data_IF_104364904265
#
_entry.id   IF_104364904265
#
_cell.length_a   1.000
_cell.length_b   1.000
_cell.length_c   1.000
_cell.angle_alpha   90.00
_cell.angle_beta   90.00
_cell.angle_gamma   90.00
#
_symmetry.space_group_name_H-M   'P 1'
#
loop_
_entity.id
_entity.type
_entity.pdbx_description
1 polymer ?
#
# COMPACT_ATOMS: atom_id res chain seq x y z
N UNK A 1 64.14 29.92 -25.69
CA UNK A 1 64.05 29.88 -24.09
C UNK A 1 62.04 30.16 -23.89
N UNK A 2 61.46 31.12 -24.38
CA UNK A 2 59.85 31.78 -24.07
C UNK A 2 59.26 30.97 -24.81
N UNK A 3 59.30 30.36 -26.02
CA UNK A 3 58.40 29.19 -26.79
C UNK A 3 58.58 27.76 -25.90
N UNK A 4 59.55 27.49 -24.95
CA UNK A 4 59.19 26.11 -24.37
C UNK A 4 58.56 26.25 -22.50
N UNK A 5 58.53 27.69 -22.45
CA UNK A 5 58.12 28.18 -21.21
C UNK A 5 56.79 28.43 -21.40
N UNK A 6 55.91 28.91 -22.36
CA UNK A 6 54.24 28.62 -22.79
C UNK A 6 54.08 27.41 -22.92
N UNK A 7 54.87 26.24 -23.67
CA UNK A 7 54.01 24.75 -23.70
C UNK A 7 54.19 24.30 -22.19
N UNK A 8 55.31 24.55 -21.83
CA UNK A 8 55.14 23.94 -20.43
C UNK A 8 54.45 24.08 -19.43
N UNK A 9 53.82 25.55 -19.35
CA UNK A 9 53.04 26.34 -18.33
C UNK A 9 51.24 25.72 -18.94
N UNK A 10 51.13 25.57 -20.63
CA UNK A 10 50.26 24.83 -20.63
C UNK A 10 49.78 23.59 -20.61
N UNK A 11 50.85 22.69 -20.67
CA UNK A 11 50.61 21.49 -20.14
C UNK A 11 49.93 21.48 -18.33
N UNK A 12 51.26 22.51 -18.28
CA UNK A 12 49.98 22.11 -16.75
C UNK A 12 49.51 23.01 -16.35
N UNK A 13 48.68 23.89 -16.83
CA UNK A 13 46.82 23.92 -16.94
C UNK A 13 46.20 23.38 -17.12
N UNK A 14 46.70 22.36 -18.29
CA UNK A 14 45.71 21.29 -18.65
C UNK A 14 45.82 20.23 -17.80
N UNK A 15 46.56 19.68 -17.16
CA UNK A 15 46.57 18.54 -15.82
C UNK A 15 45.78 19.41 -14.60
N UNK A 16 45.86 20.63 -14.45
CA UNK A 16 45.02 20.74 -13.45
C UNK A 16 43.64 21.16 -13.65
N UNK A 17 43.34 20.96 -15.03
CA UNK A 17 41.93 20.74 -15.41
C UNK A 17 41.34 19.40 -15.43
N UNK A 18 42.19 18.70 -14.78
CA UNK A 18 41.81 16.65 -14.60
C UNK A 18 41.38 16.91 -12.65
N UNK A 19 42.29 17.46 -12.06
CA UNK A 19 41.53 17.42 -10.79
C UNK A 19 40.57 18.20 -10.68
N UNK A 20 39.61 17.89 -10.99
CA UNK A 20 38.04 18.42 -10.91
C UNK A 20 37.92 17.22 -9.71
N UNK A 21 37.45 17.41 -8.45
CA UNK A 21 37.11 17.10 -7.57
C UNK A 21 35.96 15.46 -7.57
N UNK A 22 36.52 14.64 -8.30
CA UNK A 22 35.86 13.40 -8.04
C UNK A 22 35.91 13.29 -6.33
N UNK A 23 34.75 13.73 -5.51
CA UNK A 23 34.45 13.29 -4.29
C UNK A 23 33.86 11.74 -4.88
N UNK A 24 34.76 10.52 -4.62
CA UNK A 24 34.09 9.19 -5.26
C UNK A 24 34.29 8.67 -4.09
N UNK A 25 34.18 9.19 -2.59
CA UNK A 25 33.69 8.65 -1.47
C UNK A 25 34.60 7.32 -1.00
N UNK A 26 35.80 7.09 -1.91
CA UNK A 26 36.35 5.81 -2.15
C UNK A 26 36.23 4.63 -2.46
N UNK A 27 34.79 4.93 -3.66
CA UNK A 27 34.61 3.99 -4.51
C UNK A 27 35.34 3.21 -6.02
N UNK A 28 35.66 2.31 -5.87
CA UNK A 28 36.40 1.86 -6.87
C UNK A 28 35.82 0.60 -7.40
N UNK A 29 35.84 0.56 -9.07
CA UNK A 29 35.70 -0.76 -9.82
C UNK A 29 36.04 -1.62 -9.60
N UNK A 30 37.67 -1.36 -9.56
CA UNK A 30 38.58 -2.98 -9.51
C UNK A 30 38.46 -3.28 -8.18
N UNK A 31 38.25 -2.35 -6.42
CA UNK A 31 37.80 -3.20 -5.66
C UNK A 31 36.63 -2.85 -4.88
N UNK A 32 35.02 -3.74 -5.82
CA UNK A 32 33.82 -2.91 -5.57
C UNK A 32 33.93 -3.22 -4.05
N UNK A 33 32.71 -2.56 -3.35
CA UNK A 33 32.59 -3.13 -1.83
C UNK A 33 30.75 -3.66 -2.43
N UNK A 34 30.57 -4.84 -1.88
CA UNK A 34 29.22 -5.62 -1.42
C UNK A 34 28.08 -5.11 -0.37
N UNK A 35 27.45 -4.76 -0.45
CA UNK A 35 26.19 -3.78 -0.11
C UNK A 35 24.85 -5.11 0.07
N UNK A 36 24.76 -5.56 1.04
CA UNK A 36 23.47 -6.48 1.58
C UNK A 36 22.21 -5.14 1.42
N UNK A 37 21.57 -6.24 0.44
CA UNK A 37 19.82 -5.38 0.49
C UNK A 37 18.52 -6.46 1.00
N UNK A 38 17.72 -6.07 1.82
CA UNK A 38 16.88 -7.12 2.66
C UNK A 38 15.30 -6.72 2.07
N UNK A 39 14.65 -7.31 1.63
CA UNK A 39 13.48 -6.84 0.88
C UNK A 39 12.33 -7.88 1.24
N UNK A 40 11.16 -7.75 1.43
CA UNK A 40 9.85 -8.26 1.60
C UNK A 40 9.17 -8.84 0.39
N UNK A 41 9.48 -8.56 -0.70
CA UNK A 41 8.93 -8.64 -2.32
C UNK A 41 8.90 -10.40 -2.13
N UNK A 42 7.29 -10.29 -2.65
CA UNK A 42 7.25 -12.14 -3.15
C UNK A 42 7.09 -12.55 -4.32
N UNK A 43 6.74 -13.97 -5.07
CA UNK A 43 6.61 -13.84 -6.65
C UNK A 43 7.19 -12.88 -7.35
N UNK A 44 5.87 -12.27 -8.26
CA UNK A 44 6.53 -11.13 -9.76
C UNK A 44 7.36 -10.47 -9.06
N UNK A 45 6.96 -9.74 -7.97
CA UNK A 45 7.70 -8.74 -7.16
C UNK A 45 8.98 -8.97 -7.09
N UNK A 46 9.64 -10.26 -6.59
CA UNK A 46 10.79 -10.48 -6.33
C UNK A 46 11.64 -10.69 -7.43
N UNK A 47 10.93 -11.78 -8.62
CA UNK A 47 11.59 -11.55 -10.06
C UNK A 47 12.09 -10.29 -10.67
N UNK A 48 11.26 -9.18 -10.57
CA UNK A 48 11.24 -7.72 -10.97
C UNK A 48 12.35 -7.06 -10.26
N UNK A 49 12.85 -7.47 -8.86
CA UNK A 49 13.48 -6.44 -8.08
C UNK A 49 15.02 -6.98 -7.91
N UNK A 50 15.17 -8.55 -8.60
CA UNK A 50 16.12 -9.62 -8.65
C UNK A 50 16.64 -8.81 -9.64
N UNK A 51 16.01 -8.84 -11.06
CA UNK A 51 16.54 -8.84 -12.51
C UNK A 51 16.91 -7.30 -12.73
N UNK A 52 16.09 -5.85 -11.93
CA UNK A 52 16.65 -5.13 -11.54
C UNK A 52 17.93 -4.51 -10.43
N UNK A 53 18.24 -5.35 -9.85
CA UNK A 53 19.47 -5.41 -9.33
C UNK A 53 20.69 -6.02 -9.97
N UNK A 54 20.94 -6.96 -10.78
CA UNK A 54 21.30 -7.77 -11.53
C UNK A 54 21.53 -6.69 -12.89
N UNK A 55 21.06 -6.30 -13.54
CA UNK A 55 20.95 -4.63 -14.09
C UNK A 55 21.80 -3.79 -13.73
N UNK A 56 21.51 -3.24 -12.32
CA UNK A 56 22.09 -2.29 -11.67
C UNK A 56 23.63 -3.23 -11.46
N UNK A 57 24.32 -3.88 -10.81
CA UNK A 57 25.03 -4.83 -10.77
C UNK A 57 26.32 -4.64 -12.11
N UNK A 58 25.70 -4.88 -13.02
CA UNK A 58 25.95 -5.24 -14.47
C UNK A 58 26.32 -4.14 -15.24
N UNK A 59 26.00 -2.91 -14.85
CA UNK A 59 25.79 -1.21 -14.96
C UNK A 59 26.59 -0.48 -14.67
N UNK A 60 25.66 0.76 -13.66
CA UNK A 60 26.48 1.57 -12.85
C UNK A 60 27.00 0.91 -12.03
N UNK A 61 26.60 0.16 -11.25
CA UNK A 61 27.07 -0.73 -10.22
C UNK A 61 28.31 -1.16 -10.33
N UNK A 62 28.44 -1.80 -11.93
CA UNK A 62 29.89 -2.08 -11.69
C UNK A 62 31.11 -0.74 -12.16
N UNK A 63 30.56 0.09 -12.95
CA UNK A 63 31.46 1.35 -12.96
C UNK A 63 31.82 2.28 -11.89
N UNK A 64 30.82 1.80 -10.97
CA UNK A 64 30.89 2.86 -9.52
C UNK A 64 31.49 1.50 -8.60
N UNK A 65 32.06 0.60 -8.92
CA UNK A 65 32.19 -0.60 -7.92
C UNK A 65 31.47 -0.51 -6.53
N UNK A 66 30.07 -0.94 -7.05
CA UNK A 66 29.18 -1.57 -5.91
C UNK A 66 28.91 -2.37 -6.33
N UNK A 67 28.37 -3.45 -6.17
CA UNK A 67 27.75 -4.84 -6.01
C UNK A 67 26.54 -4.66 -4.66
N UNK A 68 24.95 -5.17 -5.53
CA UNK A 68 24.18 -5.15 -4.53
C UNK A 68 23.97 -6.82 -4.33
N UNK A 69 24.04 -7.26 -3.23
CA UNK A 69 23.74 -8.93 -2.71
C UNK A 69 22.09 -8.81 -2.02
N UNK A 70 21.67 -9.34 -2.74
CA UNK A 70 19.75 -9.23 -2.61
C UNK A 70 19.46 -10.81 -1.61
N UNK A 71 18.68 -10.04 -0.37
CA UNK A 71 17.93 -11.64 0.34
C UNK A 71 16.57 -11.10 0.36
N UNK A 72 15.54 -12.35 0.09
CA UNK A 72 14.48 -11.67 -0.05
C UNK A 72 13.77 -12.76 1.56
N UNK A 73 13.09 -11.92 2.14
CA UNK A 73 12.61 -12.32 3.68
C UNK A 73 11.07 -12.78 3.11
N UNK A 74 11.03 -13.44 3.68
CA UNK A 74 9.38 -14.11 3.53
C UNK A 74 7.85 -13.41 3.93
N UNK A 75 8.04 -12.52 4.16
CA UNK A 75 6.93 -11.71 4.76
C UNK A 75 7.45 -10.00 4.91
N UNK A 76 6.58 -8.99 5.70
CA UNK A 76 6.70 -7.67 5.50
C UNK A 76 6.73 -7.88 7.39
N UNK A 77 6.47 -8.74 7.72
CA UNK A 77 6.05 -9.09 9.06
C UNK A 77 7.36 -9.89 10.19
N UNK A 78 7.66 -11.05 9.01
CA UNK A 78 9.05 -11.74 9.17
C UNK A 78 10.25 -10.97 9.19
N UNK A 79 10.23 -9.71 8.21
CA UNK A 79 11.28 -8.48 7.96
C UNK A 79 11.46 -7.62 8.98
N UNK A 80 10.08 -6.93 9.82
CA UNK A 80 10.34 -6.18 10.85
C UNK A 80 10.54 -7.05 12.03
N UNK A 81 10.09 -8.36 12.29
CA UNK A 81 10.99 -9.08 13.58
C UNK A 81 12.07 -9.25 13.48
N UNK A 82 12.71 -9.18 12.55
CA UNK A 82 14.42 -9.47 12.30
C UNK A 82 15.18 -8.68 12.79
N UNK A 83 14.09 -7.27 12.30
CA UNK A 83 14.88 -6.07 12.13
C UNK A 83 14.41 -5.71 14.06
N UNK A 84 13.80 -6.04 14.78
CA UNK A 84 13.41 -5.55 16.18
C UNK A 84 14.20 -6.73 16.49
N UNK A 85 14.63 -7.55 16.44
CA UNK A 85 15.89 -8.29 16.87
C UNK A 85 17.26 -7.56 16.87
N UNK A 86 17.69 -7.01 15.91
CA UNK A 86 18.58 -6.47 15.42
C UNK A 86 18.69 -5.17 16.56
N UNK A 87 17.55 -4.62 16.39
CA UNK A 87 17.53 -3.42 17.20
C UNK A 87 17.21 -3.58 18.59
N UNK A 88 17.36 -4.48 19.27
CA UNK A 88 17.25 -5.00 20.38
C UNK A 88 18.39 -5.57 20.73
N UNK A 89 19.16 -6.21 20.01
CA UNK A 89 20.70 -6.84 20.26
C UNK A 89 20.23 -8.08 20.95
N UNK A 90 18.59 -8.96 20.29
CA UNK A 90 18.50 -10.31 20.87
C UNK A 90 19.41 -11.19 20.78
N UNK A 91 19.66 -12.50 21.58
CA UNK A 91 20.35 -13.44 21.00
C UNK A 91 20.13 -14.35 19.49
N UNK A 92 20.87 -14.53 18.49
CA UNK A 92 19.91 -14.55 17.58
C UNK A 92 20.17 -14.06 16.46
N UNK A 93 20.04 -12.69 17.43
CA UNK A 93 19.65 -11.65 16.03
C UNK A 93 20.76 -11.75 14.32
N UNK A 94 20.78 -11.78 13.30
CA UNK A 94 20.95 -11.70 11.98
C UNK A 94 21.84 -10.18 12.12
N UNK A 95 23.18 -10.11 11.23
CA UNK A 95 23.43 -8.60 11.36
C UNK A 95 22.83 -7.77 10.50
N UNK A 96 22.86 -6.37 10.90
CA UNK A 96 21.94 -5.47 10.30
C UNK A 96 22.57 -5.24 8.38
N UNK A 97 21.37 -5.46 7.95
CA UNK A 97 21.68 -5.54 6.43
C UNK A 97 22.13 -3.95 5.97
N UNK A 98 22.66 -3.50 4.64
CA UNK A 98 23.39 -2.01 4.57
C UNK A 98 21.81 -1.15 3.98
N UNK A 99 20.67 -2.25 3.36
CA UNK A 99 19.69 -1.55 3.09
C UNK A 99 18.78 -2.38 2.66
N UNK A 100 17.32 -2.08 3.60
CA UNK A 100 15.68 -2.55 4.11
C UNK A 100 14.67 -2.09 3.81
N UNK A 101 13.80 -2.62 2.56
CA UNK A 101 12.41 -2.37 2.85
C UNK A 101 11.77 -2.31 4.21
N UNK A 102 11.23 -0.48 4.37
CA UNK A 102 10.82 -1.32 5.92
C UNK A 102 9.26 0.04 5.90
N UNK A 103 8.62 -0.39 6.84
CA UNK A 103 7.62 0.44 7.23
C UNK A 103 7.75 1.54 8.28
N UNK A 104 6.79 2.44 8.63
CA UNK A 104 7.47 3.38 9.30
C UNK A 104 7.52 2.78 10.58
N UNK A 105 6.96 1.92 11.18
CA UNK A 105 6.53 1.42 12.23
C UNK A 105 8.32 0.68 12.75
N UNK A 106 8.63 0.10 12.06
CA UNK A 106 9.52 -0.83 11.97
C UNK A 106 11.12 0.11 11.68
N UNK A 107 10.87 1.71 11.20
CA UNK A 107 11.80 2.64 10.97
C UNK A 107 12.02 3.50 12.09
N UNK A 108 10.84 3.49 13.08
CA UNK A 108 10.88 4.31 14.23
C UNK A 108 11.72 3.68 15.42
N UNK A 109 11.92 2.41 15.36
CA UNK A 109 12.24 1.53 16.18
C UNK A 109 13.59 1.59 16.04
N UNK A 110 14.24 1.58 15.23
CA UNK A 110 15.94 1.48 14.58
C UNK A 110 16.42 2.81 14.50
N UNK A 111 15.33 4.08 14.37
CA UNK A 111 15.75 5.72 14.86
C UNK A 111 16.47 5.60 15.85
N UNK A 112 15.27 5.14 17.18
CA UNK A 112 15.63 5.44 18.31
C UNK A 112 16.61 4.50 18.98
N UNK A 113 17.09 3.86 18.49
CA UNK A 113 18.47 2.88 19.02
C UNK A 113 19.97 3.96 17.83
N UNK A 114 19.53 4.35 17.13
CA UNK A 114 20.46 5.47 16.18
C UNK A 114 20.91 4.78 15.42
N UNK A 115 20.59 3.21 14.93
CA UNK A 115 20.47 2.31 13.54
C UNK A 115 20.36 3.03 12.34
N UNK A 116 20.02 3.89 11.83
CA UNK A 116 19.64 4.47 10.77
C UNK A 116 20.42 5.74 10.30
N UNK A 117 20.56 6.14 9.00
CA UNK A 117 21.68 7.15 8.23
C UNK A 117 20.59 7.99 8.13
N UNK A 118 21.06 9.25 8.28
CA UNK A 118 20.03 10.71 8.00
C UNK A 118 20.30 10.94 6.28
N UNK A 119 19.16 10.33 5.25
CA UNK A 119 19.51 10.17 3.97
C UNK A 119 19.51 11.85 3.15
N UNK A 120 18.76 13.02 4.16
CA UNK A 120 19.36 14.26 3.56
C UNK A 120 20.64 14.24 3.33
N UNK A 121 21.60 13.56 3.99
CA UNK A 121 23.10 13.86 4.24
C UNK A 121 23.52 13.22 2.99
N UNK A 122 23.01 12.59 2.23
CA UNK A 122 23.06 11.62 0.85
C UNK A 122 22.50 12.33 -0.37
N UNK A 123 21.49 13.41 -0.19
CA UNK A 123 20.81 13.93 -1.05
C UNK A 123 20.78 16.09 -1.36
N UNK A 124 20.93 16.20 -2.28
CA UNK A 124 20.48 17.62 -2.15
C UNK A 124 19.37 17.77 -2.24
N UNK A 125 18.98 19.26 -2.33
CA UNK A 125 17.44 20.08 -2.61
C UNK A 125 17.10 19.33 -3.38
N UNK A 126 17.37 20.02 -4.91
CA UNK A 126 17.37 19.85 -5.68
C UNK A 126 16.87 18.32 -6.40
N UNK A 127 17.17 17.11 -5.71
CA UNK A 127 17.13 15.85 -5.95
C UNK A 127 16.16 15.46 -5.22
N UNK A 128 15.78 15.90 -3.96
CA UNK A 128 14.87 16.00 -3.01
C UNK A 128 13.53 16.18 -4.12
N UNK A 129 13.25 17.59 -4.49
CA UNK A 129 12.93 18.00 -5.04
C UNK A 129 11.79 17.56 -6.53
N UNK A 130 12.55 16.28 -6.73
CA UNK A 130 12.06 15.64 -8.16
C UNK A 130 10.77 14.25 -7.53
N UNK A 131 11.28 14.09 -5.63
CA UNK A 131 9.96 13.54 -5.57
C UNK A 131 8.73 14.14 -5.00
N UNK A 132 7.48 12.79 -4.69
CA UNK A 132 6.33 13.46 -4.32
C UNK A 132 6.48 14.18 -2.98
N UNK A 133 5.79 15.42 -2.36
CA UNK A 133 6.56 15.75 -1.41
C UNK A 133 5.88 15.27 -0.16
N UNK A 134 4.80 14.52 -0.43
CA UNK A 134 4.14 13.87 1.04
C UNK A 134 4.70 12.39 1.15
N UNK A 135 5.60 11.73 -0.04
CA UNK A 135 6.20 10.55 0.54
C UNK A 135 7.39 10.73 1.20
N UNK A 136 7.92 11.84 0.97
CA UNK A 136 9.12 12.41 1.72
C UNK A 136 8.79 12.49 3.07
N UNK A 137 7.62 13.14 3.05
CA UNK A 137 7.19 13.55 4.41
C UNK A 137 7.26 12.32 5.37
N UNK A 138 6.60 11.32 4.84
CA UNK A 138 6.37 10.56 5.81
C UNK A 138 7.65 9.49 6.07
N UNK A 139 8.48 9.62 5.25
CA UNK A 139 9.85 9.03 5.68
C UNK A 139 10.75 10.12 7.10
N UNK A 140 10.53 11.31 7.25
CA UNK A 140 10.54 11.69 8.03
C UNK A 140 10.55 11.71 9.59
N UNK A 141 9.41 10.56 9.47
CA UNK A 141 8.75 10.06 11.04
C UNK A 141 8.69 11.37 12.00
N UNK A 142 7.82 12.57 11.17
CA UNK A 142 7.89 13.83 12.16
C UNK A 142 8.91 14.39 12.83
N UNK A 143 9.92 13.89 11.90
CA UNK A 143 11.68 14.96 12.43
C UNK A 143 12.10 15.32 11.21
N UNK A 144 13.32 16.09 11.06
CA UNK A 144 13.59 16.96 9.95
C UNK A 144 14.89 16.31 9.65
N UNK A 145 15.20 14.65 9.72
CA UNK A 145 16.05 14.03 9.42
C UNK A 145 15.08 12.64 7.93
N UNK A 146 15.80 12.18 7.26
CA UNK A 146 15.12 11.34 6.22
C UNK A 146 15.29 10.22 6.39
N UNK A 147 14.76 9.30 7.11
CA UNK A 147 14.98 8.25 7.20
C UNK A 147 14.61 6.60 6.25
N UNK A 148 13.38 7.34 5.85
CA UNK A 148 12.44 5.97 4.49
C UNK A 148 12.93 7.44 3.48
N UNK A 149 13.38 6.30 2.87
CA UNK A 149 13.97 6.75 1.37
C UNK A 149 12.59 5.97 0.61
N UNK A 150 11.59 7.01 0.10
CA UNK A 150 10.31 6.48 -0.74
C UNK A 150 10.70 5.91 -1.92
N UNK A 151 10.54 4.33 -2.34
CA UNK A 151 11.12 3.51 -3.60
C UNK A 151 9.35 3.48 -3.98
N UNK A 152 8.57 2.55 -3.69
CA UNK A 152 7.50 1.84 -3.85
C UNK A 152 6.24 2.48 -3.04
N UNK A 153 5.60 3.35 -3.35
CA UNK A 153 3.98 3.83 -2.77
C UNK A 153 2.91 3.03 -2.77
N UNK A 154 1.80 3.25 -1.84
CA UNK A 154 0.66 2.35 -2.46
C UNK A 154 -0.45 3.53 -1.87
N UNK A 155 -1.50 3.15 -2.17
CA UNK A 155 -2.99 3.71 -1.81
C UNK A 155 -3.63 2.35 -1.64
N UNK A 156 -5.18 2.78 -1.33
CA UNK A 156 -6.43 1.81 -1.24
C UNK A 156 -7.54 2.59 -2.49
N UNK A 157 -7.75 1.55 -3.19
CA UNK A 157 -8.71 1.97 -4.40
C UNK A 157 -10.10 0.74 -4.20
N UNK A 158 -10.83 0.93 -5.03
CA UNK A 158 -11.98 0.06 -5.30
C UNK A 158 -11.60 -1.00 -6.18
N UNK A 159 -11.52 -2.93 -5.81
CA UNK A 159 -11.80 -3.72 -6.93
C UNK A 159 -13.14 -4.04 -7.05
N UNK A 160 -13.28 -3.95 -8.49
CA UNK A 160 -14.62 -5.07 -8.91
C UNK A 160 -14.94 -6.04 -10.18
N UNK A 161 -14.97 -7.11 -9.77
CA UNK A 161 -15.29 -7.74 -10.74
C UNK A 161 -16.16 -7.48 -11.52
N UNK A 162 -16.27 -7.00 -12.96
CA UNK A 162 -16.68 -6.10 -13.96
C UNK A 162 -17.51 -6.77 -14.50
N UNK A 163 -17.30 -8.42 -14.63
CA UNK A 163 -17.96 -8.96 -15.50
C UNK A 163 -19.21 -9.95 -14.80
N UNK A 164 -19.37 -9.90 -13.65
CA UNK A 164 -20.56 -10.16 -12.21
C UNK A 164 -21.59 -8.79 -12.77
N UNK A 165 -20.62 -7.72 -11.76
CA UNK A 165 -21.42 -6.59 -12.03
C UNK A 165 -22.22 -5.99 -13.32
N UNK A 166 -21.68 -6.41 -14.16
CA UNK A 166 -22.21 -5.88 -15.77
C UNK A 166 -23.59 -6.56 -15.85
N UNK A 167 -24.16 -8.06 -15.36
CA UNK A 167 -24.65 -9.15 -15.33
C UNK A 167 -26.24 -8.25 -14.39
N UNK A 168 -24.98 -7.94 -13.42
CA UNK A 168 -26.38 -7.95 -12.16
C UNK A 168 -26.67 -6.14 -11.99
N UNK A 169 -25.90 -5.37 -12.93
CA UNK A 169 -26.15 -4.38 -13.23
C UNK A 169 -27.67 -4.47 -14.37
N UNK A 170 -27.25 -5.12 -15.21
CA UNK A 170 -28.55 -5.28 -16.41
C UNK A 170 -29.76 -5.35 -15.56
N UNK A 171 -29.80 -6.42 -14.56
CA UNK A 171 -31.05 -7.09 -14.15
C UNK A 171 -31.65 -5.82 -13.33
N UNK A 172 -30.64 -5.62 -12.35
CA UNK A 172 -31.13 -4.51 -11.26
C UNK A 172 -30.99 -3.28 -11.50
N UNK A 173 -30.68 -2.30 -12.71
CA UNK A 173 -29.93 -1.47 -12.70
C UNK A 173 -29.06 -0.33 -11.60
N UNK A 174 -28.60 -1.14 -11.19
CA UNK A 174 -27.25 -0.51 -10.43
C UNK A 174 -26.54 0.16 -11.21
N UNK A 175 -25.58 1.28 -10.76
CA UNK A 175 -24.90 1.91 -12.01
C UNK A 175 -23.55 1.61 -10.78
N UNK A 176 -21.67 1.99 -12.34
CA UNK A 176 -21.00 2.09 -11.26
C UNK A 176 -20.84 3.54 -10.67
N UNK A 177 -21.38 4.28 -10.95
CA UNK A 177 -21.66 6.00 -10.38
C UNK A 177 -22.00 5.72 -8.63
N UNK A 178 -22.91 4.77 -8.50
CA UNK A 178 -23.34 4.40 -6.91
C UNK A 178 -21.97 3.65 -6.07
N UNK A 179 -21.11 2.92 -6.89
CA UNK A 179 -19.95 2.79 -6.30
C UNK A 179 -19.02 3.69 -6.04
N UNK A 180 -19.04 5.01 -6.38
CA UNK A 180 -17.90 6.21 -5.76
C UNK A 180 -18.59 6.47 -4.64
N UNK A 181 -19.44 6.34 -3.88
CA UNK A 181 -19.35 6.43 -2.75
C UNK A 181 -19.71 5.35 -1.43
N UNK A 182 -19.68 5.39 -0.15
CA UNK A 182 -20.40 4.55 0.82
C UNK A 182 -21.44 4.05 0.83
N UNK A 183 -22.26 5.01 0.80
CA UNK A 183 -24.17 4.57 0.75
C UNK A 183 -24.38 4.58 -0.35
N UNK A 184 -23.49 4.58 -1.81
CA UNK A 184 -24.17 3.70 -3.16
C UNK A 184 -24.10 2.26 -3.06
N UNK A 185 -22.49 1.92 -1.94
CA UNK A 185 -22.01 0.76 -2.05
C UNK A 185 -23.07 -0.14 -0.97
N UNK A 186 -23.40 0.58 0.60
CA UNK A 186 -24.36 0.21 0.98
C UNK A 186 -25.32 -0.45 -0.09
N UNK A 187 -26.39 0.36 -0.56
CA UNK A 187 -27.22 0.60 -1.39
C UNK A 187 -27.21 -0.70 -2.43
N UNK A 188 -26.01 -0.51 -3.04
CA UNK A 188 -25.99 -1.84 -4.54
C UNK A 188 -25.88 -2.98 -3.73
N UNK A 189 -24.98 -3.16 -2.62
CA UNK A 189 -25.06 -4.42 -1.81
C UNK A 189 -26.13 -5.15 -1.66
N UNK A 190 -27.42 -4.17 -0.83
CA UNK A 190 -28.27 -4.86 -0.59
C UNK A 190 -29.26 -5.36 -1.78
N UNK A 191 -28.99 -4.66 -3.47
CA UNK A 191 -29.60 -5.21 -4.37
C UNK A 191 -28.98 -6.21 -4.87
N UNK A 192 -27.60 -6.23 -4.72
CA UNK A 192 -26.82 -7.59 -4.87
C UNK A 192 -27.33 -8.75 -4.56
N UNK A 193 -27.50 -8.96 -2.99
CA UNK A 193 -27.63 -10.14 -1.99
C UNK A 193 -29.27 -9.91 -2.61
N UNK A 194 -30.34 -8.94 -2.98
CA UNK A 194 -31.64 -9.57 -3.17
C UNK A 194 -31.52 -10.18 -4.66
N UNK A 195 -30.55 -9.98 -5.39
CA UNK A 195 -30.27 -10.76 -6.83
C UNK A 195 -29.76 -12.20 -6.78
N UNK A 196 -28.88 -12.15 -5.59
CA UNK A 196 -28.28 -13.77 -5.67
C UNK A 196 -29.19 -14.33 -4.72
N UNK A 197 -29.88 -14.02 -3.80
CA UNK A 197 -31.12 -14.66 -3.16
C UNK A 197 -32.31 -15.29 -3.80
N UNK A 198 -32.56 -14.12 -5.03
CA UNK A 198 -33.43 -14.76 -6.41
C UNK A 198 -33.05 -16.27 -6.78
N UNK A 199 -31.68 -16.21 -6.89
CA UNK A 199 -31.54 -17.37 -7.57
C UNK A 199 -31.95 -18.70 -6.97
N UNK A 200 -32.03 -18.90 -5.67
CA UNK A 200 -31.97 -19.91 -4.90
C UNK A 200 -33.09 -20.16 -3.56
N UNK A 201 -34.35 -19.90 -4.69
CA UNK A 201 -35.86 -19.57 -4.29
C UNK A 201 -36.07 -20.43 -2.56
N UNK A 202 -35.43 -21.39 -3.12
CA UNK A 202 -35.83 -22.45 -2.29
C UNK A 202 -35.05 -22.46 -1.02
N UNK A 203 -34.21 -21.49 -0.67
CA UNK A 203 -33.08 -21.25 0.40
C UNK A 203 -33.13 -20.04 1.05
N UNK A 204 -33.99 -19.36 1.31
CA UNK A 204 -34.53 -18.11 1.56
C UNK A 204 -33.00 -17.62 2.82
N UNK A 205 -33.19 -15.92 2.22
CA UNK A 205 -31.68 -15.52 3.28
C UNK A 205 -30.56 -15.96 2.97
N UNK A 206 -30.00 -16.54 1.64
CA UNK A 206 -28.66 -17.06 1.43
C UNK A 206 -28.17 -16.33 0.26
N UNK A 207 -28.48 -14.81 0.11
CA UNK A 207 -27.61 -14.08 -0.71
C UNK A 207 -26.52 -13.75 -0.27
N UNK A 208 -25.49 -13.57 -1.70
CA UNK A 208 -24.15 -13.40 -1.43
C UNK A 208 -24.00 -12.17 -0.89
N UNK A 209 -22.91 -11.97 -0.31
CA UNK A 209 -21.94 -10.78 0.12
C UNK A 209 -21.39 -9.81 -1.13
N UNK A 210 -22.06 -8.84 -0.83
CA UNK A 210 -21.37 -7.96 -2.15
C UNK A 210 -19.97 -7.35 -1.94
N UNK A 211 -19.74 -6.88 -0.76
CA UNK A 211 -17.69 -6.24 -0.66
C UNK A 211 -17.65 -6.31 0.78
N UNK A 212 -16.04 -6.41 1.09
CA UNK A 212 -15.14 -6.86 1.85
C UNK A 212 -14.17 -5.47 1.54
N UNK A 213 -13.61 -5.07 2.77
CA UNK A 213 -12.78 -4.28 2.94
C UNK A 213 -11.27 -4.30 3.63
N UNK A 214 -10.86 -4.91 2.86
CA UNK A 214 -8.96 -5.42 3.55
C UNK A 214 -8.90 -5.05 4.70
N UNK A 215 -9.12 -3.81 5.23
CA UNK A 215 -9.16 -3.36 6.22
C UNK A 215 -9.93 -2.52 7.18
N UNK A 216 -10.57 -3.04 8.18
CA UNK A 216 -11.39 -2.13 8.76
C UNK A 216 -11.17 -0.84 9.60
N UNK A 217 -9.48 -0.99 10.25
CA UNK A 217 -9.13 -0.14 10.37
C UNK A 217 -8.68 1.14 9.59
N UNK A 218 -8.04 0.65 8.35
CA UNK A 218 -8.07 1.83 7.37
C UNK A 218 -9.24 2.45 6.82
N UNK A 219 -10.24 2.04 6.98
CA UNK A 219 -11.49 2.39 6.68
C UNK A 219 -12.20 3.18 7.16
N UNK A 220 -12.34 2.84 8.96
CA UNK A 220 -12.51 3.43 10.11
C UNK A 220 -11.38 5.01 9.75
N UNK A 221 -10.55 5.19 10.00
CA UNK A 221 -9.64 5.87 10.14
C UNK A 221 -9.76 7.18 8.57
N UNK A 222 -9.79 6.45 7.85
CA UNK A 222 -10.13 7.40 6.28
C UNK A 222 -12.01 7.87 6.10
N UNK A 223 -12.43 6.88 6.36
CA UNK A 223 -14.00 7.34 6.72
C UNK A 223 -14.00 8.38 7.88
N UNK A 224 -13.68 8.56 8.97
CA UNK A 224 -13.70 9.44 9.73
C UNK A 224 -13.60 10.94 8.84
N UNK A 225 -11.88 10.80 8.60
CA UNK A 225 -11.09 11.94 8.09
C UNK A 225 -11.65 12.08 7.41
N UNK A 226 -12.59 11.79 5.95
CA UNK A 226 -13.37 12.21 4.68
C UNK A 226 -14.63 13.03 5.35
N UNK A 227 -14.91 12.57 6.77
CA UNK A 227 -16.17 13.29 7.57
C UNK A 227 -15.60 14.27 8.44
N UNK A 228 -14.25 14.79 8.44
CA UNK A 228 -13.69 16.11 9.34
C UNK A 228 -13.95 15.35 10.37
N UNK A 229 -13.17 14.63 10.92
CA UNK A 229 -12.80 13.95 12.38
C UNK A 229 -11.77 13.20 12.18
N UNK A 230 -10.79 13.56 13.35
CA UNK A 230 -9.99 12.07 13.51
C UNK A 230 -9.86 10.87 13.86
N UNK A 231 -10.15 9.55 13.70
CA UNK A 231 -10.02 8.57 14.47
C UNK A 231 -9.30 8.34 15.65
N UNK A 232 -8.21 8.26 15.24
CA UNK A 232 -7.10 8.36 16.47
C UNK A 232 -6.87 9.24 17.01
N UNK A 233 -7.18 9.92 18.26
CA UNK A 233 -6.84 10.84 19.08
C UNK A 233 -5.70 10.85 20.35
N UNK A 234 -5.07 11.25 20.34
CA UNK A 234 -3.99 11.64 21.20
C UNK A 234 -3.53 9.54 21.45
N UNK A 235 -3.20 8.82 20.53
CA UNK A 235 -3.22 7.86 20.53
C UNK A 235 -3.90 6.79 20.72
N UNK A 236 -5.31 7.16 20.76
CA UNK A 236 -6.34 6.11 21.40
C UNK A 236 -7.40 6.82 20.51
N UNK A 237 -8.15 5.68 20.24
CA UNK A 237 -9.53 5.78 19.27
C UNK A 237 -10.70 6.54 19.87
N UNK A 238 -11.28 7.32 19.30
CA UNK A 238 -12.71 7.71 19.40
C UNK A 238 -13.73 7.36 18.71
N UNK A 239 -14.17 6.89 19.86
CA UNK A 239 -15.68 5.93 19.48
C UNK A 239 -16.66 6.89 19.61
N UNK A 240 -16.86 8.41 20.23
CA UNK A 240 -17.64 9.21 20.46
C UNK A 240 -18.01 9.86 19.10
N UNK A 241 -17.40 10.18 17.96
CA UNK A 241 -17.73 10.88 17.34
C UNK A 241 -19.05 10.44 16.26
N UNK A 242 -19.37 11.17 15.62
CA UNK A 242 -20.73 11.09 14.53
C UNK A 242 -20.01 10.64 13.11
N UNK A 243 -18.95 11.27 13.20
CA UNK A 243 -18.34 10.67 11.54
C UNK A 243 -17.76 8.89 11.91
N UNK A 244 -16.90 8.80 13.47
CA UNK A 244 -17.12 7.19 13.99
C UNK A 244 -18.26 6.21 13.73
N UNK A 245 -19.45 6.73 14.12
CA UNK A 245 -21.21 6.30 14.14
C UNK A 245 -21.54 5.81 12.77
N UNK A 246 -20.92 7.07 11.58
CA UNK A 246 -21.23 7.12 10.26
C UNK A 246 -20.84 6.07 9.11
N UNK A 247 -19.53 5.49 9.98
CA UNK A 247 -18.05 4.60 9.04
C UNK A 247 -19.05 3.04 9.92
N UNK A 248 -19.27 2.96 11.00
CA UNK A 248 -19.57 2.31 12.21
C UNK A 248 -20.30 1.63 11.56
N UNK A 249 -21.93 2.36 11.30
CA UNK A 249 -23.05 2.17 10.81
C UNK A 249 -22.82 1.22 9.43
N UNK A 250 -22.32 1.93 9.03
CA UNK A 250 -21.94 1.59 7.34
C UNK A 250 -21.71 -0.07 7.01
N UNK A 251 -20.50 -0.12 7.85
CA UNK A 251 -19.52 -1.60 7.90
C UNK A 251 -20.85 -2.60 8.61
N UNK A 252 -21.25 -2.11 9.82
CA UNK A 252 -21.81 -2.75 10.79
C UNK A 252 -23.33 -3.59 10.29
N UNK A 253 -24.02 -2.12 9.44
CA UNK A 253 -25.16 -3.20 9.51
C UNK A 253 -25.47 -3.83 8.07
N UNK A 254 -24.00 -3.51 7.28
CA UNK A 254 -23.87 -4.23 6.24
C UNK A 254 -23.32 -5.67 6.47
N UNK A 255 -22.73 -5.93 7.72
CA UNK A 255 -22.30 -6.88 8.26
C UNK A 255 -23.43 -7.72 8.35
N UNK A 256 -23.85 -7.27 9.28
CA UNK A 256 -25.26 -8.00 10.20
C UNK A 256 -26.27 -8.59 8.88
N UNK A 257 -26.50 -7.74 8.00
CA UNK A 257 -27.45 -8.08 7.08
C UNK A 257 -26.97 -9.21 6.02
N UNK A 258 -25.27 -9.53 6.02
CA UNK A 258 -25.02 -10.20 4.96
C UNK A 258 -24.36 -9.70 3.66
N UNK A 259 -24.38 -8.01 3.45
CA UNK A 259 -24.66 -7.81 1.92
C UNK A 259 -22.95 -7.28 2.17
N UNK A 260 -22.70 -7.52 3.43
CA UNK A 260 -20.57 -7.53 3.66
C UNK A 260 -20.21 -8.72 4.13
N UNK A 261 -19.27 -8.77 3.52
CA UNK A 261 -18.18 -10.34 4.15
C UNK A 261 -17.59 -9.94 5.34
N UNK A 262 -17.77 -10.63 6.19
CA UNK A 262 -16.65 -10.48 7.48
C UNK A 262 -15.90 -12.11 7.43
N UNK A 263 -14.45 -11.78 7.01
CA UNK A 263 -13.58 -12.56 6.83
C UNK A 263 -12.22 -11.71 7.21
N UNK A 264 -11.51 -12.85 7.02
CA UNK A 264 -10.03 -12.51 7.84
C UNK A 264 -8.57 -12.70 7.24
N UNK A 265 -9.19 -13.27 5.94
CA UNK A 265 -8.01 -12.73 4.96
C UNK A 265 -8.29 -11.53 4.16
N UNK A 266 -7.52 -11.98 2.52
CA UNK A 266 -8.05 -10.57 1.65
C UNK A 266 -8.87 -10.83 1.00
N UNK A 267 -9.39 -9.91 0.53
CA UNK A 267 -10.55 -10.01 -0.93
C UNK A 267 -10.17 -10.15 -1.51
N UNK A 268 -9.28 -10.67 -2.11
CA UNK A 268 -8.42 -11.70 -3.46
C UNK A 268 -8.79 -13.07 -3.25
N UNK A 269 -8.78 -13.57 -2.14
CA UNK A 269 -9.26 -15.24 -1.78
C UNK A 269 -11.10 -15.52 -2.10
N UNK A 270 -11.46 -14.09 -1.82
CA UNK A 270 -13.56 -14.20 -1.85
C UNK A 270 -13.68 -14.00 -3.40
N UNK A 271 -12.95 -12.99 -3.88
CA UNK A 271 -12.53 -12.80 -5.21
C UNK A 271 -12.49 -14.32 -6.30
N UNK A 272 -11.56 -15.29 -5.80
CA UNK A 272 -11.58 -16.55 -6.70
C UNK A 272 -12.78 -17.40 -6.50
N UNK A 273 -13.62 -17.48 -5.13
CA UNK A 273 -14.52 -17.98 -4.96
C UNK A 273 -15.98 -17.78 -5.54
N UNK A 274 -16.11 -16.18 -5.62
CA UNK A 274 -17.26 -15.43 -6.39
C UNK A 274 -18.07 -15.52 -5.45
N UNK A 275 -17.42 -15.32 -4.04
CA UNK A 275 -18.12 -14.89 -2.46
C UNK A 275 -18.19 -13.22 -2.53
N UNK A 276 -17.37 -12.68 -2.79
CA UNK A 276 -17.38 -11.26 -3.10
C UNK A 276 -17.54 -10.72 -4.78
N UNK A 277 -18.11 -9.67 -4.53
CA UNK A 277 -18.03 -8.91 -6.31
C UNK A 277 -16.88 -7.86 -6.58
N UNK A 278 -17.06 -7.18 -5.20
CA UNK A 278 -16.94 -5.11 -4.69
C UNK A 278 -15.57 -5.43 -3.47
N UNK A 279 -14.61 -4.77 -3.25
CA UNK A 279 -13.78 -4.76 -2.53
C UNK A 279 -13.14 -3.13 -2.14
N UNK A 280 -12.74 -2.51 -0.95
CA UNK A 280 -11.47 -2.02 -1.07
C UNK A 280 -10.25 -2.44 -0.45
N UNK A 281 -8.78 -2.19 -1.14
CA UNK A 281 -7.67 -2.85 -0.36
C UNK A 281 -6.68 -2.17 -1.21
N UNK A 282 -5.52 -2.37 -0.63
CA UNK A 282 -4.19 -1.64 -1.32
C UNK A 282 -4.26 -1.65 -2.80
N UNK A 283 -3.97 -0.83 -3.64
CA UNK A 283 -2.75 -1.08 -4.91
C UNK A 283 -1.68 -2.16 -4.82
N UNK A 284 -1.20 -2.55 -4.17
CA UNK A 284 -0.05 -3.75 -3.96
C UNK A 284 -0.95 -5.26 -4.44
N UNK A 285 -2.20 -5.30 -4.18
CA UNK A 285 -3.23 -6.01 -4.13
C UNK A 285 -3.36 -6.68 -5.33
N UNK A 286 -3.13 -5.96 -6.46
CA UNK A 286 -4.33 -6.08 -7.71
C UNK A 286 -3.20 -7.24 -8.31
N UNK A 287 -2.02 -7.44 -8.48
CA UNK A 287 -1.90 -8.94 -8.70
C UNK A 287 -2.16 -10.35 -8.29
N UNK A 288 -2.82 -10.40 -6.98
CA UNK A 288 -3.76 -11.65 -6.22
C UNK A 288 -4.79 -11.53 -6.60
N UNK A 289 -4.99 -10.83 -7.28
CA UNK A 289 -6.80 -11.21 -8.14
C UNK A 289 -6.76 -11.70 -9.59
N UNK A 290 -7.30 -13.33 -9.45
CA UNK A 290 -7.26 -14.06 -10.43
C UNK A 290 -8.23 -13.71 -11.29
N UNK A 291 -7.69 -13.59 -12.60
CA UNK A 291 -8.86 -13.69 -13.77
C UNK A 291 -9.76 -14.72 -13.96
N UNK A 292 -9.82 -15.91 -13.14
CA UNK A 292 -10.66 -16.90 -13.12
C UNK A 292 -11.42 -16.80 -11.70
N UNK A 293 -12.39 -17.48 -11.93
CA UNK A 293 -13.37 -17.40 -10.46
C UNK A 293 -13.95 -18.65 -10.42
N UNK A 294 -13.23 -19.64 -9.55
CA UNK A 294 -14.16 -20.72 -9.21
C UNK A 294 -15.03 -21.31 -7.90
N UNK A 295 -16.25 -21.50 -8.54
CA UNK A 295 -17.34 -21.60 -7.87
C UNK A 295 -17.49 -22.58 -6.99
N UNK A 296 -18.06 -22.83 -5.84
CA UNK A 296 -18.35 -24.06 -5.02
C UNK A 296 -18.70 -25.36 -5.92
N UNK A 297 -19.51 -25.45 -6.91
CA UNK A 297 -19.88 -26.32 -7.74
C UNK A 297 -18.61 -27.03 -9.05
N UNK A 298 -17.22 -26.42 -8.50
CA UNK A 298 -16.21 -26.45 -9.64
C UNK A 298 -16.16 -25.90 -10.68
N UNK A 299 -17.68 -25.30 -11.20
CA UNK A 299 -17.69 -24.26 -12.58
C UNK A 299 -16.83 -23.43 -12.60
N UNK A 300 -15.90 -22.47 -13.48
CA UNK A 300 -15.14 -21.70 -13.31
C UNK A 300 -15.99 -20.49 -14.53
N UNK A 301 -15.36 -19.46 -14.26
CA UNK A 301 -15.70 -18.02 -14.69
C UNK A 301 -14.32 -17.19 -15.80
N UNK A 302 -14.21 -16.93 -16.74
CA UNK A 302 -13.12 -15.65 -16.59
C UNK A 302 -13.61 -14.69 -16.46
N UNK A 303 -13.08 -13.93 -15.65
CA UNK A 303 -13.97 -12.18 -15.26
C UNK A 303 -13.04 -11.61 -15.87
N UNK A 304 -13.00 -10.30 -15.97
CA UNK A 304 -12.91 -9.29 -15.89
C UNK A 304 -12.74 -7.86 -14.77
N UNK A 305 -11.33 -7.98 -13.95
CA UNK A 305 -11.17 -6.68 -12.70
C UNK A 305 -11.12 -5.56 -13.13
N UNK A 306 -11.63 -4.87 -12.73
CA UNK A 306 -12.21 -3.28 -12.84
C UNK A 306 -11.25 -2.38 -11.52
N UNK A 307 -10.73 -1.62 -11.59
CA UNK A 307 -10.01 -0.48 -10.25
C UNK A 307 -10.90 0.71 -10.60
N UNK A 308 -11.58 1.14 -9.57
CA UNK A 308 -12.20 2.27 -9.60
C UNK A 308 -11.67 3.11 -8.20
N UNK A 309 -11.82 4.46 -8.42
CA UNK A 309 -10.84 5.31 -7.14
C UNK A 309 -11.76 4.90 -5.85
N UNK A 310 -11.06 5.07 -4.58
CA UNK A 310 -11.59 4.89 -3.34
C UNK A 310 -12.82 5.51 -2.95
N UNK A 311 -13.91 4.79 -2.29
CA UNK A 311 -14.87 5.45 -2.33
C UNK A 311 -15.10 6.39 -1.16
N UNK A 312 -15.99 7.52 -1.15
CA UNK A 312 -16.45 8.97 -0.15
C UNK A 312 -17.19 8.75 0.82
N UNK A 313 -17.79 9.27 2.04
CA UNK A 313 -19.11 9.28 2.69
C UNK A 313 -19.85 10.54 2.05
N UNK A 314 -20.99 10.43 1.81
CA UNK A 314 -21.01 11.58 0.95
C UNK A 314 -21.58 12.52 1.89
N UNK A 315 -21.29 14.10 1.23
CA UNK A 315 -20.75 15.04 1.77
C UNK A 315 -19.06 15.47 2.82
N UNK A 316 -18.55 14.45 2.48
CA UNK A 316 -17.00 13.94 3.18
C UNK A 316 -16.22 14.45 1.52
N UNK A 317 -14.97 14.79 2.03
CA UNK A 317 -13.88 15.19 1.32
C UNK A 317 -13.08 13.75 0.89
N UNK A 318 -12.88 14.45 -0.49
CA UNK A 318 -11.79 12.73 -1.18
C UNK A 318 -10.40 12.57 -0.62
N UNK A 319 -10.47 11.85 0.68
CA UNK A 319 -9.05 11.12 1.52
C UNK A 319 -9.41 10.06 1.14
N UNK A 320 -7.63 9.74 1.29
CA UNK A 320 -7.50 8.20 0.84
C UNK A 320 -6.34 8.12 1.74
N UNK A 321 -5.96 5.81 2.10
CA UNK A 321 -4.70 6.15 2.89
C UNK A 321 -3.83 5.99 2.38
N UNK A 322 -2.47 7.26 2.72
CA UNK A 322 -1.00 6.71 2.01
C UNK A 322 -0.16 5.03 2.45
N UNK A 323 -0.40 4.67 1.93
CA UNK A 323 0.66 3.51 2.24
C UNK A 323 1.75 3.05 1.39
N UNK A 324 2.15 2.11 1.58
CA UNK A 324 3.24 1.29 1.07
C UNK A 324 4.49 2.24 2.36
N UNK A 325 6.35 1.23 2.18
CA UNK A 325 7.05 1.37 2.65
C UNK A 325 7.97 2.58 1.85
N UNK A 326 9.27 1.99 2.18
CA UNK A 326 10.36 2.69 0.90
C UNK A 326 11.76 1.60 1.77
N UNK A 327 13.31 2.45 1.67
CA UNK A 327 14.20 2.20 1.71
C UNK A 327 14.68 2.23 2.54
N UNK A 328 15.42 2.08 3.74
CA UNK A 328 16.19 2.48 4.85
C UNK A 328 17.74 1.83 5.20
N UNK A 329 18.34 3.00 4.80
CA UNK A 329 19.77 2.58 4.92
C UNK A 329 20.44 2.28 6.29
N UNK A 330 20.80 1.16 6.89
CA UNK A 330 21.78 1.27 8.29
C UNK A 330 23.02 2.55 8.48
N UNK A 331 22.91 2.56 9.12
CA UNK A 331 23.97 3.78 10.00
C UNK A 331 25.29 2.81 9.75
N UNK A 332 26.19 3.21 8.98
CA UNK A 332 27.80 3.09 8.56
C UNK A 332 28.52 3.95 8.27
N UNK A 333 29.42 3.55 7.29
CA UNK A 333 30.47 4.67 7.17
C UNK A 333 30.05 5.60 5.65
N UNK A 334 30.79 6.61 5.85
CA UNK A 334 30.67 7.76 4.68
C UNK A 334 30.37 6.85 3.38
N UNK A 335 31.27 5.51 2.87
CA UNK A 335 31.43 4.71 1.38
C UNK A 335 30.40 3.72 1.35
N UNK A 336 29.87 3.58 2.06
CA UNK A 336 28.47 2.42 2.07
C UNK A 336 27.20 3.35 2.21
N UNK A 337 27.48 4.65 3.17
CA UNK A 337 26.00 5.47 2.85
C UNK A 337 26.23 5.92 1.52
N UNK A 338 27.26 6.38 0.73
CA UNK A 338 26.86 7.03 -0.57
C UNK A 338 26.59 5.90 -1.45
N UNK A 339 27.30 4.91 -1.39
CA UNK A 339 27.09 3.83 -2.62
C UNK A 339 25.34 3.42 -2.41
N UNK A 340 24.68 3.13 -1.08
CA UNK A 340 23.43 2.77 -0.56
C UNK A 340 22.61 4.05 -1.79
N UNK A 341 22.87 5.38 -1.37
CA UNK A 341 22.62 6.34 -2.26
C UNK A 341 22.28 6.33 -3.75
N UNK A 342 23.46 5.69 -4.33
CA UNK A 342 23.62 5.47 -5.75
C UNK A 342 22.72 4.59 -6.02
N UNK A 343 22.63 3.66 -5.45
CA UNK A 343 21.80 2.57 -5.51
C UNK A 343 20.04 3.01 -5.52
N UNK A 344 19.42 3.72 -4.67
CA UNK A 344 18.11 4.11 -4.27
C UNK A 344 18.09 4.97 -5.96
N UNK A 345 18.86 6.32 -5.74
CA UNK A 345 18.87 7.36 -7.13
C UNK A 345 18.93 6.56 -8.55
N UNK A 346 19.52 4.93 -8.55
CA UNK A 346 18.82 4.54 -9.72
C UNK A 346 17.67 3.56 -9.49
N UNK A 347 17.32 3.47 -8.59
CA UNK A 347 15.82 2.43 -8.44
C UNK A 347 14.63 3.29 -8.98
N UNK A 348 14.88 4.91 -8.69
CA UNK A 348 14.07 5.54 -8.33
C UNK A 348 14.06 6.62 -9.33
N UNK A 349 15.19 6.34 -10.25
CA UNK A 349 14.56 7.30 -11.37
C UNK A 349 13.35 6.79 -12.22
N UNK A 350 12.73 7.96 -12.79
CA UNK A 350 11.35 7.60 -13.33
C UNK A 350 11.39 6.32 -14.23
N UNK A 351 12.17 5.87 -15.00
CA UNK A 351 12.09 4.98 -15.85
C UNK A 351 11.93 3.55 -15.16
N UNK A 352 13.29 3.25 -14.31
CA UNK A 352 13.61 2.57 -13.26
C UNK A 352 12.28 2.19 -12.38
N UNK A 353 12.08 3.30 -11.77
CA UNK A 353 10.88 3.15 -11.09
C UNK A 353 9.56 3.13 -11.71
N UNK A 354 9.12 3.41 -13.24
CA UNK A 354 7.97 3.47 -13.85
C UNK A 354 8.08 1.08 -13.95
N UNK A 355 8.74 0.84 -14.46
CA UNK A 355 9.32 -0.55 -14.61
C UNK A 355 8.97 -1.52 -13.28
N UNK A 356 9.33 -0.61 -12.11
CA UNK A 356 9.48 -1.38 -11.03
C UNK A 356 7.96 -1.70 -10.82
N UNK A 357 6.98 -0.47 -10.40
CA UNK A 357 6.19 -0.37 -10.33
C UNK A 357 5.07 -0.70 -11.03
N UNK A 358 5.00 -0.89 -12.43
CA UNK A 358 3.72 -1.26 -13.31
C UNK A 358 3.75 -2.73 -13.48
N UNK A 359 4.93 -3.53 -12.85
CA UNK A 359 4.80 -5.37 -12.57
C UNK A 359 4.57 -5.54 -11.20
N UNK A 360 4.14 -4.56 -10.55
CA UNK A 360 4.00 -4.89 -9.05
C UNK A 360 3.02 -4.35 -8.32
N UNK A 361 2.03 -3.55 -9.17
CA UNK A 361 1.02 -2.78 -8.93
C UNK A 361 1.12 -1.34 -7.36
N UNK A 362 2.41 -1.39 -7.33
CA UNK A 362 2.79 0.03 -6.58
C UNK A 362 2.52 1.03 -7.30
N UNK A 363 3.00 2.15 -6.82
CA UNK A 363 2.98 3.85 -7.39
C UNK A 363 4.29 4.03 -7.76
N UNK A 364 4.48 5.03 -8.51
CA UNK A 364 5.39 5.71 -8.78
C UNK A 364 5.91 6.81 -7.47
N UNK A 365 7.49 7.47 -7.54
CA UNK A 365 7.30 8.15 -6.39
C UNK A 365 8.07 9.18 -6.83
N UNK A 366 8.41 9.56 -7.99
CA UNK A 366 8.90 10.70 -8.30
C UNK A 366 7.61 11.34 -8.99
N UNK A 367 7.20 12.93 -9.34
CA UNK A 367 6.42 13.67 -9.72
C UNK A 367 6.35 13.62 -11.54
N UNK A 368 7.74 13.10 -12.26
CA UNK A 368 7.75 12.86 -13.55
C UNK A 368 7.40 11.37 -13.78
N UNK A 369 7.85 10.30 -13.13
CA UNK A 369 7.22 9.18 -13.11
C UNK A 369 5.63 8.56 -12.70
N UNK A 370 5.31 9.80 -11.75
CA UNK A 370 3.81 9.49 -11.65
C UNK A 370 3.10 10.13 -12.66
N UNK A 371 3.68 11.07 -13.53
CA UNK A 371 2.66 11.99 -14.60
C UNK A 371 2.93 12.04 -16.49
N UNK A 372 3.99 12.83 -16.64
CA UNK A 372 4.30 12.44 -17.94
C UNK A 372 4.50 11.01 -18.38
N UNK A 373 5.27 10.48 -17.73
CA UNK A 373 6.03 8.94 -18.07
C UNK A 373 5.02 8.06 -18.14
N UNK A 374 4.28 8.32 -16.84
CA UNK A 374 3.12 6.98 -16.46
C UNK A 374 2.25 6.86 -17.42
N UNK A 375 2.15 8.56 -17.93
CA UNK A 375 0.60 8.44 -19.07
C UNK A 375 1.21 8.13 -20.39
N UNK A 376 1.79 8.05 -21.20
CA UNK A 376 2.61 7.82 -22.01
C UNK A 376 2.75 5.89 -22.24
N UNK A 377 3.32 5.58 -21.05
CA UNK A 377 3.61 4.60 -21.02
C UNK A 377 2.61 3.00 -20.66
N UNK A 378 1.31 3.54 -19.86
CA UNK A 378 0.72 2.94 -19.55
C UNK A 378 -0.16 1.73 -20.47
N UNK A 379 -0.19 2.36 -21.93
CA UNK A 379 -0.92 1.55 -22.77
C UNK A 379 -0.05 0.09 -22.97
N UNK A 380 1.47 0.21 -23.05
CA UNK A 380 2.18 -0.32 -23.11
C UNK A 380 2.72 -1.63 -22.33
N UNK A 381 2.15 -1.23 -20.93
CA UNK A 381 1.88 -2.52 -19.82
C UNK A 381 1.12 -3.64 -20.33
N UNK A 382 1.80 -4.76 -20.15
CA UNK A 382 1.05 -5.87 -20.74
C UNK A 382 -0.02 -6.60 -19.76
N UNK A 383 0.02 -6.00 -18.54
CA UNK A 383 -0.91 -6.82 -17.44
C UNK A 383 -2.29 -5.28 -17.50
N UNK A 384 -3.28 -5.73 -17.87
CA UNK A 384 -4.79 -5.15 -18.19
C UNK A 384 -5.25 -4.27 -17.16
N UNK A 385 -4.86 -5.03 -15.76
CA UNK A 385 -5.51 -5.23 -14.41
C UNK A 385 -4.32 -3.76 -13.72
N UNK A 386 -3.33 -4.15 -13.91
CA UNK A 386 -2.09 -2.90 -13.95
C UNK A 386 -2.26 -1.87 -14.61
N UNK A 387 -2.70 -1.84 -15.73
CA UNK A 387 -3.07 -0.59 -16.56
C UNK A 387 -4.45 0.31 -15.60
N UNK A 388 -5.43 -0.28 -15.44
CA UNK A 388 -6.87 0.18 -14.90
C UNK A 388 -6.14 0.56 -13.79
N UNK A 389 -5.75 0.17 -12.75
CA UNK A 389 -4.97 0.73 -11.39
C UNK A 389 -4.35 1.76 -11.51
N UNK A 390 -3.52 1.60 -12.77
CA UNK A 390 -2.05 3.26 -12.40
C UNK A 390 -3.12 4.23 -13.15
N UNK A 391 -4.38 4.09 -14.25
CA UNK A 391 -5.22 5.08 -14.70
C UNK A 391 -5.64 5.43 -13.40
N UNK A 392 -6.55 4.74 -12.46
CA UNK A 392 -7.11 5.07 -11.39
C UNK A 392 -6.13 5.96 -10.50
N UNK A 393 -5.14 5.49 -10.15
CA UNK A 393 -4.08 6.10 -9.61
C UNK A 393 -3.98 7.87 -9.85
N UNK A 394 -3.39 7.48 -11.03
CA UNK A 394 -3.04 9.25 -11.53
C UNK A 394 -4.40 10.16 -11.76
N UNK A 395 -5.52 9.64 -11.31
CA UNK A 395 -7.18 10.77 -11.16
C UNK A 395 -7.14 10.71 -10.14
N UNK A 396 -6.91 9.77 -8.93
CA UNK A 396 -6.48 9.77 -7.48
C UNK A 396 -5.44 10.55 -6.74
N UNK A 397 -4.44 10.80 -7.67
CA UNK A 397 -3.32 11.96 -7.42
C UNK A 397 -3.65 13.25 -7.62
N UNK A 398 -4.44 12.94 -8.46
CA UNK A 398 -5.54 14.73 -8.99
C UNK A 398 -6.37 15.28 -8.12
N UNK A 399 -6.98 14.29 -7.71
CA UNK A 399 -8.03 14.51 -6.87
C UNK A 399 -8.38 14.08 -5.32
N UNK A 400 -7.56 13.76 -4.87
CA UNK A 400 -7.65 13.44 -3.44
C UNK A 400 -6.36 13.86 -2.37
N UNK A 401 -6.76 13.99 -1.22
CA UNK A 401 -5.87 14.36 -0.62
C UNK A 401 -5.29 12.81 0.00
N UNK A 402 -3.88 12.51 0.45
CA UNK A 402 -3.94 11.53 0.90
C UNK A 402 -3.50 11.10 2.45
N UNK A 403 -3.89 10.70 3.12
CA UNK A 403 -3.88 10.64 4.56
C UNK A 403 -2.88 9.52 5.25
N UNK A 404 -1.40 10.43 5.78
CA UNK A 404 -0.35 9.34 6.68
C UNK A 404 -1.13 9.62 7.93
N UNK A 405 -1.38 7.98 8.35
CA UNK A 405 -2.08 7.29 9.54
C UNK A 405 -0.82 8.19 10.78
N UNK A 406 -1.56 7.92 11.96
CA UNK A 406 -0.56 8.37 13.35
C UNK A 406 0.27 7.40 13.04
N UNK A 407 1.66 7.44 14.10
CA UNK A 407 2.50 6.84 14.25
C UNK A 407 3.11 6.74 15.47
N UNK A 408 2.95 6.09 16.42
CA UNK A 408 2.94 5.42 17.57
C UNK A 408 3.32 4.12 18.20
N UNK A 409 3.75 4.13 19.15
CA UNK A 409 3.91 2.59 20.41
C UNK A 409 2.67 1.24 20.48
N UNK A 410 2.62 0.20 19.90
CA UNK A 410 1.16 -0.06 20.55
C UNK A 410 0.06 -0.16 18.91
N UNK A 411 0.08 0.90 17.97
CA UNK A 411 -0.74 1.17 17.34
C UNK A 411 -0.90 -0.56 16.08
N UNK A 412 -0.60 -1.31 16.21
CA UNK A 412 -0.18 -2.93 15.61
C UNK A 412 -1.64 -3.49 16.55
N UNK A 413 -1.28 -3.19 17.64
CA UNK A 413 -1.96 -4.44 18.78
C UNK A 413 -3.67 -3.63 18.60
N UNK A 414 -3.08 -2.16 18.59
CA UNK A 414 -4.78 -0.97 18.27
C UNK A 414 -5.26 -1.83 17.07
N UNK A 415 -4.85 -1.70 16.58
CA UNK A 415 -5.40 -2.43 14.96
C UNK A 415 -6.14 -3.84 15.02
N UNK A 416 -5.36 -4.50 15.43
CA UNK A 416 -5.07 -6.36 15.66
C UNK A 416 -6.71 -6.17 16.58
N UNK A 417 -6.73 -5.63 17.45
CA UNK A 417 -8.13 -5.61 18.36
C UNK A 417 -8.89 -5.00 18.35
N UNK A 418 -9.15 -3.75 17.50
CA UNK A 418 -10.11 -3.38 16.81
C UNK A 418 -10.49 -3.90 15.61
N UNK A 419 -10.01 -4.79 14.89
CA UNK A 419 -10.37 -5.51 13.42
C UNK A 419 -11.00 -7.02 14.27
N UNK A 420 -10.26 -7.62 15.22
CA UNK A 420 -10.93 -8.57 16.27
C UNK A 420 -12.30 -8.43 17.01
N UNK A 421 -12.57 -7.33 17.38
CA UNK A 421 -13.22 -6.88 18.47
C UNK A 421 -14.98 -6.24 17.08
N UNK A 422 -14.40 -5.86 16.30
CA UNK A 422 -15.31 -5.55 15.02
C UNK A 422 -16.24 -6.32 14.34
N UNK A 423 -15.35 -7.33 13.96
CA UNK A 423 -15.03 -8.75 13.12
C UNK A 423 -16.26 -9.49 14.30
N UNK A 424 -16.55 -9.94 15.28
CA UNK A 424 -16.81 -10.75 16.06
C UNK A 424 -18.32 -10.38 16.87
N UNK A 425 -18.60 -8.74 17.13
CA UNK A 425 -19.71 -8.27 17.43
C UNK A 425 -20.39 -8.47 16.28
N UNK A 426 -20.24 -7.93 14.72
CA UNK A 426 -20.62 -8.28 13.42
C UNK A 426 -21.50 -9.68 13.30
N UNK A 427 -19.80 -10.43 13.62
CA UNK A 427 -20.68 -12.12 13.08
C UNK A 427 -22.03 -13.08 14.15
N UNK A 428 -21.15 -12.33 15.36
CA UNK A 428 -22.62 -12.52 16.75
C UNK A 428 -23.91 -12.12 16.55
N UNK A 429 -24.04 -10.74 15.90
CA UNK A 429 -24.91 -10.07 15.49
C UNK A 429 -25.86 -10.37 14.61
N UNK A 430 -24.98 -11.00 13.46
CA UNK A 430 -25.60 -11.85 12.20
C UNK A 430 -26.12 -13.07 12.44
N UNK A 431 -25.42 -13.68 13.14
CA UNK A 431 -26.05 -14.87 13.89
C UNK A 431 -27.47 -14.93 14.44
N UNK A 432 -27.30 -14.19 15.26
CA UNK A 432 -28.86 -13.66 15.69
C UNK A 432 -29.62 -12.81 15.10
N UNK A 433 -29.47 -11.95 14.16
CA UNK A 433 -30.10 -11.51 13.16
C UNK A 433 -30.74 -12.64 11.91
N UNK A 434 -30.08 -13.68 11.84
CA UNK A 434 -30.49 -15.23 10.80
C UNK A 434 -31.23 -16.12 12.04
N UNK A 435 -31.42 -15.77 13.21
CA UNK A 435 -31.72 -16.72 14.06
C UNK A 435 -33.29 -16.13 14.17
N UNK A 436 -33.61 -14.55 14.35
CA UNK A 436 -34.64 -13.87 14.43
C UNK A 436 -35.21 -13.86 12.93
N UNK A 437 -34.68 -14.22 11.56
CA UNK A 437 -35.79 -14.30 10.93
C UNK A 437 -36.71 -15.85 10.53
N UNK A 438 -36.50 -16.19 10.95
CA UNK A 438 -36.90 -17.65 11.26
C UNK A 438 -38.33 -17.37 11.93
N UNK A 439 -38.76 -16.04 12.87
CA UNK A 439 -40.24 -15.58 13.30
C UNK A 439 -40.58 -14.59 12.95
N UNK A 440 -39.65 -13.54 12.87
CA UNK A 440 -39.56 -12.33 12.45
C UNK A 440 -39.40 -11.46 11.61
N UNK A 441 -40.46 -10.03 11.66
CA UNK A 441 -39.97 -9.67 10.09
C UNK A 441 -38.39 -8.99 10.00
N UNK A 442 -37.89 -8.60 9.06
CA UNK A 442 -36.66 -7.95 8.70
C UNK A 442 -36.28 -7.08 9.13
N UNK A 443 -37.03 -6.53 9.60
CA UNK A 443 -36.46 -4.66 10.10
C UNK A 443 -36.65 -5.09 12.05
N UNK A 444 -37.45 -6.29 12.33
CA UNK A 444 -36.96 -6.34 13.84
C UNK A 444 -36.37 -6.93 13.89
N UNK A 445 -35.66 -8.13 13.27
CA UNK A 445 -34.90 -9.23 13.42
C UNK A 445 -33.39 -8.18 13.29
N UNK A 446 -33.35 -7.45 12.70
CA UNK A 446 -31.98 -6.52 12.45
C UNK A 446 -32.17 -5.85 13.70
N UNK A 447 -33.12 -4.63 13.90
CA UNK A 447 -33.24 -3.35 15.01
C UNK A 447 -32.57 -4.72 16.58
N UNK A 448 -33.23 -5.98 16.90
CA UNK A 448 -32.59 -6.62 18.25
C UNK A 448 -31.15 -6.71 17.92
N UNK A 449 -31.14 -7.74 16.73
CA UNK A 449 -29.49 -8.15 16.68
C UNK A 449 -28.27 -6.92 16.81
N UNK A 450 -28.58 -5.94 16.38
CA UNK A 450 -27.64 -4.63 16.23
C UNK A 450 -28.34 -3.76 17.52
N UNK A 451 -28.74 -4.20 18.57
CA UNK A 451 -29.11 -3.50 20.09
C UNK A 451 -28.07 -3.41 20.97
N UNK A 452 -28.06 -2.49 21.43
CA UNK A 452 -26.89 -2.40 22.18
C UNK A 452 -25.30 -2.29 22.03
N UNK A 453 -25.00 -2.89 20.79
CA UNK A 453 -23.82 -3.12 20.00
C UNK A 453 -22.99 -1.83 19.66
N UNK A 454 -23.06 -0.55 19.38
CA UNK A 454 -22.52 0.20 19.21
C UNK A 454 -22.22 0.95 20.55
N UNK A 455 -23.42 1.31 21.44
CA UNK A 455 -22.95 1.60 22.99
C UNK A 455 -21.90 0.08 23.59
N UNK A 456 -21.96 -0.85 23.39
CA UNK A 456 -21.04 -1.85 24.01
C UNK A 456 -19.41 -0.85 23.75
N UNK A 457 -19.26 -0.91 22.27
CA UNK A 457 -17.69 -0.38 21.95
C UNK A 457 -17.34 0.57 22.68
N UNK A 458 -18.17 1.52 23.06
CA UNK A 458 -18.08 3.01 23.63
C UNK A 458 -17.39 2.90 25.20
N UNK A 459 -17.79 1.62 25.98
CA UNK A 459 -17.01 1.15 27.03
C UNK A 459 -16.11 0.52 27.38
#
# INVERSE_FOLDING_TARGET
MKKAFVVFLSITILLIFQAGCRNDYGLDPKDPITLTLWHNYGGQMKETMDSMVDEFNGTLGSEKGIIINVTSISSSNALHEKLVMIANGDAGAPDMPDIATANPKTAVILVDRGLLTDLKTQFNEKELDAYIPRFLEEGTLGTDQLYIFPTAKSTEVTFLNKTVFDRFSKDMGAAYDDLSNFEGIAKTAALYYDWTDAQTPDIPHDGKAFYHSDSLFNLTQIGCRQLGSDFIKENQPDYSSDAFRKVWNFFFDGAVRGHFAIFDGYASDLFKTGEIICSTGSTAGVLFFDPVVTYPDNTTENVQLMTLPYPTFQGGDKVAMQRGGGMIVSQTDETRAYAAAIFLKWFTNPENNLRFVSSTGYLPVTVEAFGDIMTKEIDSIPDRNVQSLLRTSIQMQADYDFYIPPLFDGIDVLQDNYNMEIKSSAAHSRDLYQELLKNTDENMAFREAVKDEFERLQK
#
